data_IF_573657336882
#
_entry.id   IF_573657336882
#
_cell.length_a   1.000
_cell.length_b   1.000
_cell.length_c   1.000
_cell.angle_alpha   90.00
_cell.angle_beta   90.00
_cell.angle_gamma   90.00
#
_symmetry.space_group_name_H-M   'P 1'
#
loop_
_entity.id
_entity.type
_entity.pdbx_description
1 polymer ?
#
# COMPACT_ATOMS: atom_id res chain seq x y z
N UNK A 1 21.86 8.05 3.17
CA UNK A 1 20.49 7.90 3.55
C UNK A 1 20.37 9.16 2.22
N UNK A 2 19.57 8.09 1.17
CA UNK A 2 19.10 9.01 -0.16
C UNK A 2 17.65 9.39 0.67
N UNK A 3 17.16 11.05 0.12
CA UNK A 3 16.12 11.42 0.71
C UNK A 3 14.44 10.48 0.63
N UNK A 4 14.67 9.35 -0.99
CA UNK A 4 13.77 8.21 -0.88
C UNK A 4 13.55 7.34 0.05
N UNK A 5 15.08 6.61 0.89
CA UNK A 5 14.94 5.83 1.69
C UNK A 5 13.38 6.19 2.44
N UNK A 6 12.94 4.90 2.43
CA UNK A 6 11.46 4.53 3.57
C UNK A 6 11.93 4.02 5.03
N UNK A 7 12.99 2.81 4.86
CA UNK A 7 13.31 2.35 5.85
C UNK A 7 14.42 1.85 6.02
N UNK A 8 15.28 1.28 6.87
CA UNK A 8 16.19 0.45 7.02
C UNK A 8 16.43 -0.70 8.21
N UNK A 9 16.56 -2.05 7.42
CA UNK A 9 16.45 -3.02 8.47
C UNK A 9 17.79 -3.79 8.78
N UNK A 10 18.11 -3.97 9.73
CA UNK A 10 19.64 -4.61 10.18
C UNK A 10 18.78 -5.97 11.41
N UNK A 11 19.42 -7.05 10.63
CA UNK A 11 19.18 -8.04 11.16
C UNK A 11 20.06 -9.63 11.42
N UNK A 12 19.94 -10.31 12.11
CA UNK A 12 20.75 -11.61 11.89
C UNK A 12 20.10 -13.35 12.36
N UNK A 13 20.27 -13.61 11.81
CA UNK A 13 20.08 -15.35 12.06
C UNK A 13 20.92 -16.25 12.65
N UNK A 14 20.53 -17.03 13.59
CA UNK A 14 21.26 -18.22 13.38
C UNK A 14 20.40 -19.56 13.62
N UNK A 15 20.84 -20.98 13.84
CA UNK A 15 19.64 -22.13 13.92
C UNK A 15 18.24 -21.92 14.83
N UNK A 16 18.44 -21.39 15.89
CA UNK A 16 17.17 -21.04 17.24
C UNK A 16 16.62 -19.85 17.08
N UNK A 17 17.22 -18.61 16.52
CA UNK A 17 17.21 -17.07 16.75
C UNK A 17 17.11 -16.69 15.64
N UNK A 18 16.04 -15.62 15.30
CA UNK A 18 15.98 -14.34 14.44
C UNK A 18 15.53 -13.03 14.84
N UNK A 19 16.78 -12.50 15.02
CA UNK A 19 16.98 -10.86 15.50
C UNK A 19 16.70 -9.69 14.70
N UNK A 20 16.42 -8.69 15.03
CA UNK A 20 16.27 -7.39 14.28
C UNK A 20 15.61 -6.35 14.40
N UNK A 21 16.19 -5.48 13.54
CA UNK A 21 16.05 -4.01 14.09
C UNK A 21 15.78 -3.08 12.66
N UNK A 22 14.39 -2.31 12.69
CA UNK A 22 14.03 -1.46 11.26
C UNK A 22 13.74 -0.20 11.69
N UNK A 23 14.31 1.03 11.14
CA UNK A 23 13.94 2.10 10.91
C UNK A 23 12.83 2.57 9.95
N UNK A 24 11.83 2.84 9.99
CA UNK A 24 10.90 3.06 9.10
C UNK A 24 10.28 5.35 9.18
N UNK A 25 10.67 5.52 8.03
CA UNK A 25 9.36 7.00 7.95
C UNK A 25 8.61 6.93 7.72
N UNK A 26 7.70 7.54 8.09
CA UNK A 26 6.21 7.77 7.44
C UNK A 26 5.56 9.25 7.30
N UNK A 27 4.53 9.71 7.04
CA UNK A 27 4.19 10.92 6.86
C UNK A 27 4.38 11.79 7.81
N UNK A 28 4.25 11.21 9.38
CA UNK A 28 4.38 12.21 10.39
C UNK A 28 5.14 11.61 11.26
N UNK A 29 6.09 10.56 11.25
CA UNK A 29 6.87 10.00 12.08
C UNK A 29 8.06 9.26 11.97
N UNK A 30 9.13 9.25 12.64
CA UNK A 30 10.18 7.90 12.43
C UNK A 30 9.78 6.89 13.65
N UNK A 31 9.62 5.88 13.32
CA UNK A 31 9.80 4.91 14.69
C UNK A 31 10.86 3.57 14.33
N UNK A 32 10.87 2.86 15.43
CA UNK A 32 11.65 1.64 15.06
C UNK A 32 10.91 0.48 15.60
N UNK A 33 11.34 -0.64 14.79
CA UNK A 33 10.12 -1.97 15.24
C UNK A 33 11.78 -2.98 15.41
N UNK A 34 11.97 -3.11 16.87
CA UNK A 34 12.89 -4.63 16.89
C UNK A 34 11.91 -5.97 16.66
N UNK A 35 12.36 -6.70 16.78
CA UNK A 35 11.88 -7.89 16.52
C UNK A 35 12.84 -9.56 16.87
N UNK A 36 12.00 -10.04 18.25
CA UNK A 36 12.73 -11.39 18.24
C UNK A 36 12.16 -12.60 18.17
N UNK A 37 12.67 -13.57 17.36
CA UNK A 37 11.80 -14.86 16.87
C UNK A 37 12.79 -16.06 17.49
N UNK A 38 12.05 -16.91 17.89
CA UNK A 38 12.77 -18.17 18.40
C UNK A 38 12.60 -18.72 17.47
N UNK A 39 13.13 -20.16 16.99
CA UNK A 39 13.14 -21.27 15.83
C UNK A 39 13.08 -22.20 16.24
N UNK A 40 12.30 -23.41 16.15
CA UNK A 40 12.75 -24.66 15.71
C UNK A 40 12.44 -25.08 14.83
N UNK A 41 13.99 -26.01 13.93
CA UNK A 41 13.79 -27.02 12.88
C UNK A 41 13.69 -25.22 11.50
N UNK A 42 13.86 -24.29 11.64
CA UNK A 42 13.79 -23.07 11.15
C UNK A 42 12.07 -22.19 10.98
N UNK A 43 11.98 -22.73 11.94
CA UNK A 43 10.20 -22.28 12.21
C UNK A 43 10.12 -21.56 13.24
N UNK A 44 9.63 -20.50 13.30
CA UNK A 44 8.55 -19.65 14.33
C UNK A 44 8.54 -20.58 15.15
N UNK A 45 8.52 -20.74 16.65
CA UNK A 45 7.73 -21.08 17.86
C UNK A 45 7.17 -20.20 18.92
N UNK A 46 7.94 -18.80 18.59
CA UNK A 46 7.62 -17.66 19.48
C UNK A 46 8.02 -16.67 18.65
N UNK A 47 7.51 -15.17 18.93
CA UNK A 47 8.06 -13.78 18.46
C UNK A 47 7.72 -13.09 19.46
N UNK A 48 8.90 -11.71 19.51
CA UNK A 48 8.39 -10.59 20.21
C UNK A 48 8.83 -9.76 19.40
N UNK A 49 7.93 -8.68 19.32
CA UNK A 49 7.79 -7.16 18.26
C UNK A 49 7.47 -6.37 19.33
N UNK A 50 8.35 -5.02 19.45
CA UNK A 50 8.24 -3.95 19.69
C UNK A 50 8.26 -2.83 18.93
N UNK A 51 7.37 -1.88 18.82
CA UNK A 51 7.49 -0.69 18.37
C UNK A 51 7.84 0.76 19.25
N UNK A 52 8.76 1.20 18.83
CA UNK A 52 9.25 2.27 19.81
C UNK A 52 9.13 3.78 19.18
N UNK A 53 9.29 4.71 19.12
CA UNK A 53 9.41 6.11 18.86
C UNK A 53 10.60 6.15 18.45
N UNK A 54 11.25 7.38 17.48
CA UNK A 54 12.73 6.96 17.27
C UNK A 54 13.88 7.47 18.27
N UNK A 55 13.31 7.77 19.76
CA UNK A 55 14.57 7.93 20.39
C UNK A 55 14.53 6.72 21.47
N UNK A 56 13.83 5.93 21.07
CA UNK A 56 13.30 4.15 21.47
C UNK A 56 12.36 4.39 23.23
N UNK A 57 11.72 5.40 22.99
CA UNK A 57 10.52 5.26 24.15
C UNK A 57 9.44 4.81 23.34
N UNK A 58 8.27 4.43 24.30
CA UNK A 58 7.32 3.78 23.81
C UNK A 58 6.30 4.80 23.64
N UNK A 59 5.90 4.46 22.44
CA UNK A 59 4.43 5.26 21.94
C UNK A 59 2.92 5.39 23.00
N UNK A 60 2.94 6.59 23.44
CA UNK A 60 1.91 7.11 24.00
C UNK A 60 0.81 6.04 23.85
N UNK A 61 -0.32 5.51 24.29
CA UNK A 61 -1.71 5.11 24.26
C UNK A 61 -1.70 4.07 23.45
N UNK A 62 -0.31 2.98 23.19
CA UNK A 62 0.11 2.67 21.99
C UNK A 62 0.40 1.14 22.74
N UNK A 63 -0.03 -0.17 22.01
CA UNK A 63 0.96 -1.67 22.59
C UNK A 63 1.85 -1.45 22.65
N UNK A 64 3.18 -1.93 23.83
CA UNK A 64 4.51 -1.63 23.86
C UNK A 64 4.94 -2.53 23.22
N UNK A 65 4.24 -3.90 23.10
CA UNK A 65 4.89 -5.07 22.58
C UNK A 65 3.79 -6.14 22.00
N UNK A 66 3.83 -7.57 21.17
CA UNK A 66 3.67 -8.06 20.53
C UNK A 66 4.03 -9.26 21.07
N UNK A 67 3.32 -10.43 21.68
CA UNK A 67 4.16 -11.61 22.27
C UNK A 67 2.79 -12.59 21.04
N UNK A 68 4.23 -13.53 19.98
CA UNK A 68 3.04 -14.94 19.73
C UNK A 68 3.88 -15.90 19.83
N UNK A 69 3.00 -16.83 20.02
CA UNK A 69 3.46 -18.03 20.34
C UNK A 69 2.93 -19.05 19.45
N UNK A 70 3.65 -20.18 18.72
CA UNK A 70 2.78 -21.00 17.39
C UNK A 70 3.06 -22.28 18.00
N UNK A 71 2.13 -22.97 17.87
CA UNK A 71 2.22 -24.72 18.06
C UNK A 71 1.63 -25.21 16.52
N UNK A 72 1.45 -26.82 17.01
CA UNK A 72 1.60 -27.24 15.87
C UNK A 72 0.07 -27.19 15.22
N UNK A 73 -1.44 -26.84 16.03
CA UNK A 73 -2.54 -26.36 15.78
C UNK A 73 -3.31 -25.09 16.07
N UNK A 74 -2.43 -24.43 16.53
CA UNK A 74 -2.97 -23.25 17.32
C UNK A 74 -1.48 -22.20 17.17
N UNK A 75 -2.48 -21.07 17.18
CA UNK A 75 -1.23 -19.64 17.96
C UNK A 75 -2.27 -18.67 18.69
N UNK A 76 -1.10 -18.13 20.06
CA UNK A 76 -1.16 -17.82 20.76
C UNK A 76 -0.65 -15.95 20.28
N UNK A 77 -1.77 -14.81 20.81
CA UNK A 77 -1.21 -13.92 20.60
C UNK A 77 -1.09 -13.14 21.57
N UNK A 78 -0.84 -12.08 22.13
CA UNK A 78 -0.66 -11.27 23.47
C UNK A 78 -0.23 -9.95 23.13
N UNK A 79 -1.22 -8.53 23.24
CA UNK A 79 -1.23 -7.31 23.34
C UNK A 79 -0.84 -6.77 24.27
N UNK A 80 0.50 -6.04 24.74
CA UNK A 80 0.87 -6.03 26.14
C UNK A 80 0.66 -3.95 25.98
N UNK A 81 0.20 -3.52 26.93
CA UNK A 81 -0.35 -2.37 26.71
C UNK A 81 0.87 -1.68 28.31
N UNK A 82 0.82 -0.76 28.35
CA UNK A 82 1.41 -0.02 29.80
C UNK A 82 1.01 -0.51 30.80
N UNK A 83 -0.47 -0.95 31.13
CA UNK A 83 -1.06 -0.94 32.27
C UNK A 83 -2.16 -2.62 32.14
N UNK A 84 -1.76 -2.85 30.61
CA UNK A 84 -2.72 -4.27 30.18
C UNK A 84 -2.52 -5.24 29.40
N UNK A 85 -2.81 -6.61 29.42
CA UNK A 85 -2.39 -7.64 28.31
C UNK A 85 -3.65 -8.34 27.80
N UNK A 86 -3.96 -7.98 26.64
CA UNK A 86 -4.97 -8.39 25.98
C UNK A 86 -4.31 -10.00 25.28
N UNK A 87 -5.06 -10.96 25.49
CA UNK A 87 -4.83 -12.45 25.04
C UNK A 87 -5.85 -12.76 24.07
N UNK A 88 -5.28 -13.41 23.07
CA UNK A 88 -6.23 -13.92 21.51
C UNK A 88 -5.73 -15.46 21.57
N UNK A 89 -6.64 -16.60 21.43
CA UNK A 89 -6.41 -17.62 20.84
C UNK A 89 -6.08 -17.41 19.52
N UNK A 90 -5.90 -18.50 18.40
CA UNK A 90 -6.71 -18.92 17.32
C UNK A 90 -5.85 -20.08 16.79
N UNK A 91 -7.51 -20.59 16.27
CA UNK A 91 -7.39 -22.28 15.82
C UNK A 91 -6.56 -21.86 14.07
N UNK A 92 -4.90 -21.94 14.05
CA UNK A 92 -4.20 -21.83 13.07
C UNK A 92 -3.06 -22.73 12.52
N UNK A 93 -3.24 -23.65 12.22
CA UNK A 93 -2.63 -25.01 12.15
C UNK A 93 -0.99 -24.74 11.81
N UNK A 94 -0.05 -24.63 11.88
CA UNK A 94 1.10 -24.02 11.50
C UNK A 94 1.63 -22.59 11.40
N UNK A 95 0.47 -22.28 11.73
CA UNK A 95 0.80 -20.59 11.78
C UNK A 95 2.26 -19.65 11.82
N UNK A 96 2.33 -18.71 11.02
CA UNK A 96 3.63 -18.02 10.69
C UNK A 96 2.95 -16.73 11.43
N UNK A 97 3.79 -15.47 11.70
CA UNK A 97 3.92 -14.20 12.02
C UNK A 97 3.75 -13.50 10.72
N UNK A 98 2.36 -12.71 10.79
CA UNK A 98 2.26 -12.05 9.34
C UNK A 98 3.35 -11.38 8.83
N UNK A 99 3.94 -10.72 7.56
CA UNK A 99 4.74 -10.17 7.62
C UNK A 99 4.65 -8.67 7.83
N UNK A 100 5.40 -7.82 7.99
CA UNK A 100 5.67 -6.64 8.42
C UNK A 100 6.03 -5.95 6.85
N UNK A 101 5.48 -4.86 7.03
CA UNK A 101 5.86 -3.90 6.04
C UNK A 101 7.46 -3.53 6.18
N UNK A 102 8.36 -3.39 5.29
CA UNK A 102 9.81 -3.29 5.29
C UNK A 102 10.63 -4.39 6.48
N UNK A 103 10.06 -4.82 6.86
CA UNK A 103 11.00 -6.21 7.51
C UNK A 103 11.06 -8.00 6.59
N UNK A 104 12.07 -7.47 6.67
CA UNK A 104 12.38 -8.62 5.38
C UNK A 104 13.34 -9.97 5.91
N UNK A 105 13.73 -9.67 7.37
CA UNK A 105 14.63 -10.65 7.89
C UNK A 105 13.63 -12.08 7.99
N UNK A 106 12.43 -12.12 8.52
CA UNK A 106 11.64 -13.23 8.90
C UNK A 106 10.92 -13.64 7.69
N UNK A 107 11.08 -12.97 6.27
CA UNK A 107 10.40 -13.43 4.55
C UNK A 107 11.62 -14.23 4.52
N UNK A 108 12.91 -14.79 5.08
CA UNK A 108 13.68 -15.63 4.62
C UNK A 108 13.39 -17.00 4.98
N UNK A 109 12.83 -17.16 6.60
CA UNK A 109 12.17 -18.30 7.04
C UNK A 109 10.92 -18.83 6.24
N UNK A 110 10.34 -17.50 5.42
CA UNK A 110 8.82 -18.27 4.79
C UNK A 110 9.55 -18.62 3.32
N UNK A 111 10.72 -18.09 2.83
CA UNK A 111 11.21 -18.34 1.55
C UNK A 111 11.48 -19.89 1.86
N UNK A 112 12.27 -20.26 3.27
CA UNK A 112 12.62 -21.72 3.44
C UNK A 112 11.43 -22.32 3.43
N UNK A 113 10.11 -22.23 3.88
CA UNK A 113 9.00 -23.28 3.42
C UNK A 113 8.75 -23.55 2.20
N UNK A 114 8.99 -22.71 1.45
CA UNK A 114 8.14 -22.62 0.28
C UNK A 114 8.84 -22.83 -1.05
N UNK A 115 9.79 -23.88 -0.49
CA UNK A 115 10.74 -24.40 -1.74
C UNK A 115 9.93 -26.00 -2.45
N UNK A 116 9.55 -24.96 -3.61
CA UNK A 116 9.35 -26.18 -4.75
C UNK A 116 7.62 -26.19 -5.09
N UNK A 117 6.98 -25.58 -4.40
CA UNK A 117 5.04 -25.37 -4.34
C UNK A 117 4.69 -24.02 -4.30
N UNK A 118 3.54 -23.81 -4.58
CA UNK A 118 2.79 -22.76 -4.81
C UNK A 118 1.74 -23.28 -3.39
N UNK A 119 2.04 -22.11 -2.38
CA UNK A 119 1.56 -22.67 -0.83
C UNK A 119 0.99 -21.79 -0.25
N UNK A 120 0.39 -21.61 0.67
CA UNK A 120 -0.53 -20.74 1.98
C UNK A 120 -0.11 -21.09 3.09
N UNK A 121 0.16 -20.42 4.05
CA UNK A 121 0.54 -20.33 5.13
C UNK A 121 -0.16 -19.39 5.83
N UNK A 122 -1.13 -20.47 6.97
CA UNK A 122 -1.72 -19.09 8.14
C UNK A 122 -1.16 -18.22 8.70
N UNK A 123 -1.49 -17.36 8.88
CA UNK A 123 -0.53 -15.98 9.25
C UNK A 123 -1.55 -15.45 10.35
N UNK A 124 -1.10 -15.03 11.56
CA UNK A 124 -0.96 -14.19 12.81
C UNK A 124 -0.19 -13.08 12.97
N UNK A 125 -1.32 -11.90 12.24
CA UNK A 125 -0.59 -10.60 12.28
C UNK A 125 -0.65 -9.94 14.26
N UNK A 126 0.18 -8.96 14.28
CA UNK A 126 0.17 -7.88 15.02
C UNK A 126 -1.62 -7.22 15.16
N UNK A 127 -2.02 -6.79 14.81
CA UNK A 127 -3.47 -6.70 15.01
C UNK A 127 -4.43 -7.11 14.05
N UNK A 128 -5.33 -7.03 14.00
CA UNK A 128 -7.06 -7.50 14.04
C UNK A 128 -7.13 -9.14 14.71
N UNK A 129 -8.40 -9.69 14.43
CA UNK A 129 -8.87 -10.28 14.99
C UNK A 129 -8.91 -12.25 14.09
N UNK A 130 -8.89 -12.13 13.05
CA UNK A 130 -8.81 -12.95 12.02
C UNK A 130 -7.46 -13.97 11.98
N UNK A 131 -7.38 -15.05 11.37
CA UNK A 131 -6.35 -15.65 10.89
C UNK A 131 -6.54 -15.41 9.74
N UNK A 132 -4.62 -14.54 9.11
CA UNK A 132 -4.79 -14.34 7.88
C UNK A 132 -4.16 -15.56 7.27
N UNK A 133 -3.98 -15.14 5.89
CA UNK A 133 -2.99 -15.99 4.94
C UNK A 133 -1.83 -15.55 4.18
N UNK A 134 -0.87 -16.17 4.32
CA UNK A 134 0.42 -15.81 3.16
C UNK A 134 0.64 -16.70 1.90
N UNK A 135 0.22 -16.50 1.22
CA UNK A 135 0.61 -17.08 -0.34
C UNK A 135 1.67 -16.90 -0.83
N UNK A 136 2.58 -18.39 -0.83
CA UNK A 136 3.89 -18.48 -1.09
C UNK A 136 3.84 -19.22 -2.54
N UNK A 137 4.96 -18.64 -3.46
CA UNK A 137 5.03 -19.12 -4.60
C UNK A 137 7.06 -19.01 -5.25
N UNK A 138 7.38 -20.15 -5.24
CA UNK A 138 8.77 -20.16 -5.65
C UNK A 138 8.76 -20.25 -7.13
N UNK A 139 9.56 -19.81 -7.96
CA UNK A 139 10.12 -19.27 -8.63
C UNK A 139 11.73 -19.72 -8.99
N UNK A 140 12.30 -19.96 -9.74
CA UNK A 140 13.34 -20.57 -9.98
C UNK A 140 14.90 -19.67 -8.70
N UNK A 141 15.08 -18.99 -8.96
CA UNK A 141 15.72 -17.44 -7.49
C UNK A 141 15.20 -16.82 -7.10
N UNK A 142 13.66 -16.97 -6.70
CA UNK A 142 12.81 -15.83 -6.34
C UNK A 142 11.64 -16.57 -5.34
N UNK A 143 10.91 -15.72 -4.92
CA UNK A 143 9.98 -15.99 -4.20
C UNK A 143 8.88 -14.95 -4.37
N UNK A 144 7.79 -15.37 -4.73
CA UNK A 144 6.50 -14.58 -4.94
C UNK A 144 5.97 -14.45 -3.59
N UNK A 145 5.49 -13.45 -2.50
CA UNK A 145 4.59 -13.19 -1.32
C UNK A 145 3.40 -12.16 -2.12
N UNK A 146 2.39 -12.96 -1.91
CA UNK A 146 1.07 -12.41 -1.21
C UNK A 146 0.54 -12.80 -0.04
N UNK A 147 0.41 -10.86 0.71
CA UNK A 147 0.01 -11.38 1.98
C UNK A 147 -1.72 -10.77 2.37
N UNK A 148 -2.44 -11.03 2.82
CA UNK A 148 -3.87 -10.37 3.28
C UNK A 148 -4.39 -10.60 2.03
N UNK A 149 -5.60 -9.57 1.66
CA UNK A 149 -6.50 -9.67 0.75
C UNK A 149 -5.72 -9.08 -0.33
N UNK A 150 -4.46 -8.91 -0.30
CA UNK A 150 -3.80 -7.93 -1.54
C UNK A 150 -3.35 -8.76 -3.06
N UNK A 151 -4.45 -8.15 -4.02
CA UNK A 151 -4.15 -8.48 -5.32
C UNK A 151 -2.35 -8.72 -5.31
N UNK A 152 -1.55 -8.19 -5.31
CA UNK A 152 -0.62 -7.46 -5.26
C UNK A 152 1.01 -8.36 -5.06
N UNK A 153 1.16 -9.07 -5.34
CA UNK A 153 2.61 -9.74 -4.54
C UNK A 153 3.58 -8.75 -4.89
N UNK A 154 4.48 -9.71 -3.66
CA UNK A 154 5.73 -8.90 -3.51
C UNK A 154 6.52 -10.08 -4.16
N UNK A 155 8.24 -9.88 -4.71
CA UNK A 155 8.70 -10.28 -5.43
C UNK A 155 10.13 -10.04 -4.48
N UNK A 156 10.55 -11.52 -4.07
CA UNK A 156 11.68 -11.11 -3.58
C UNK A 156 12.78 -12.38 -4.26
N UNK A 157 14.19 -11.69 -4.57
CA UNK A 157 15.65 -12.39 -4.74
C UNK A 157 16.01 -12.99 -3.81
N UNK A 158 16.74 -14.13 -3.99
CA UNK A 158 16.97 -14.94 -2.95
C UNK A 158 18.48 -15.39 -3.53
N UNK A 159 19.61 -15.44 -2.41
CA UNK A 159 20.84 -16.25 -2.65
C UNK A 159 21.15 -17.36 -2.75
N UNK A 160 21.98 -17.97 -3.29
CA UNK A 160 22.11 -19.83 -2.76
C UNK A 160 22.24 -19.93 -1.67
N UNK A 161 22.15 -19.12 -0.90
CA UNK A 161 21.78 -19.72 0.98
C UNK A 161 20.57 -18.90 1.19
N UNK A 162 19.66 -19.01 0.50
CA UNK A 162 18.00 -18.63 0.24
C UNK A 162 18.15 -17.04 1.10
N UNK A 163 18.80 -16.27 1.24
CA UNK A 163 19.07 -15.05 1.58
C UNK A 163 18.18 -14.11 1.01
N UNK A 164 17.44 -13.24 1.32
CA UNK A 164 16.74 -11.92 0.49
C UNK A 164 17.79 -11.18 0.15
N UNK A 165 17.95 -10.81 -1.45
CA UNK A 165 19.38 -9.64 -2.22
C UNK A 165 18.05 -9.01 -2.31
N UNK A 166 16.96 -8.62 -2.96
CA UNK A 166 16.60 -7.80 -3.35
C UNK A 166 14.76 -8.01 -2.73
N UNK A 167 14.42 -7.12 -3.04
CA UNK A 167 12.59 -7.13 -2.93
C UNK A 167 12.00 -5.60 -3.89
N UNK A 168 10.85 -6.77 -4.65
CA UNK A 168 10.80 -5.52 -5.57
C UNK A 168 8.71 -5.46 -4.98
N UNK A 169 8.79 -4.63 -4.60
CA UNK A 169 7.19 -3.99 -3.93
C UNK A 169 6.56 -3.34 -4.89
N UNK A 170 6.47 -2.83 -6.04
CA UNK A 170 6.31 -1.95 -6.49
C UNK A 170 5.19 -2.07 -7.54
N UNK A 171 4.20 -3.31 -7.48
CA UNK A 171 3.41 -3.69 -7.49
C UNK A 171 2.14 -3.28 -6.42
N UNK A 172 2.75 -3.25 -5.17
CA UNK A 172 2.15 -3.43 -3.86
C UNK A 172 1.67 -1.74 -3.56
N UNK A 173 0.70 -1.33 -2.78
CA UNK A 173 -0.11 -0.35 -2.46
C UNK A 173 1.77 0.77 -2.16
N UNK A 174 2.66 0.49 -1.48
CA UNK A 174 3.77 0.99 -0.82
C UNK A 174 4.91 1.41 -2.07
N UNK A 175 5.00 0.35 -3.39
CA UNK A 175 5.59 0.62 -4.44
C UNK A 175 7.55 1.12 -4.30
N UNK A 176 7.60 -0.03 -3.46
CA UNK A 176 8.83 0.39 -3.30
C UNK A 176 9.65 -0.58 -3.52
N UNK A 177 10.96 -0.70 -3.28
CA UNK A 177 12.12 -1.07 -4.06
C UNK A 177 12.87 -2.25 -2.56
N UNK A 178 13.92 -2.56 -2.38
CA UNK A 178 14.71 -2.94 -1.08
C UNK A 178 15.83 -4.00 -2.19
N UNK A 179 17.14 -3.53 -1.19
CA UNK A 179 18.09 -4.15 -1.41
C UNK A 179 18.86 -4.48 -0.74
N UNK A 180 19.47 -5.63 -0.39
CA UNK A 180 20.30 -6.16 0.94
C UNK A 180 21.80 -5.38 0.24
N UNK A 181 22.47 -4.43 1.71
CA UNK A 181 23.71 -3.93 1.40
C UNK A 181 24.34 -4.73 2.35
N UNK A 182 25.93 -5.05 2.03
CA UNK A 182 26.48 -5.46 2.79
C UNK A 182 27.31 -4.60 4.25
N UNK A 183 27.53 -4.48 5.72
CA UNK A 183 27.94 -3.41 7.02
C UNK A 183 26.92 -3.87 7.36
N UNK A 184 26.91 -3.26 8.70
CA UNK A 184 26.13 -2.77 10.00
C UNK A 184 25.57 -1.41 10.06
N UNK A 185 24.15 -1.45 10.00
CA UNK A 185 23.45 -0.44 10.84
C UNK A 185 23.34 0.10 11.89
N UNK A 186 23.56 0.82 12.61
CA UNK A 186 23.41 1.15 13.44
C UNK A 186 21.92 2.25 13.64
N UNK A 187 20.73 1.61 14.06
CA UNK A 187 19.34 1.53 13.71
C UNK A 187 18.93 2.38 14.33
N UNK A 188 19.67 2.78 16.06
CA UNK A 188 19.35 3.73 16.34
C UNK A 188 19.90 5.36 16.82
N UNK A 189 20.96 5.08 15.98
CA UNK A 189 21.73 6.76 15.54
C UNK A 189 20.99 7.22 14.09
N UNK A 190 20.65 5.92 12.83
CA UNK A 190 19.94 6.09 12.22
C UNK A 190 18.40 7.07 12.47
N UNK A 191 17.86 6.31 13.41
CA UNK A 191 16.52 6.90 13.74
C UNK A 191 16.44 8.52 14.38
N UNK A 192 17.68 9.00 14.93
CA UNK A 192 17.85 10.31 15.64
C UNK A 192 17.71 11.39 14.39
N UNK A 193 18.46 11.05 13.45
CA UNK A 193 18.62 11.70 12.54
C UNK A 193 17.92 11.65 11.36
N UNK A 194 16.77 10.39 11.20
CA UNK A 194 16.22 10.29 10.30
C UNK A 194 14.46 11.34 10.36
N UNK A 195 14.22 11.85 9.08
CA UNK A 195 13.06 12.48 9.44
C UNK A 195 11.73 12.05 8.80
N UNK A 196 10.34 12.23 9.09
CA UNK A 196 9.58 11.91 8.69
C UNK A 196 8.97 12.56 7.12
N UNK A 197 8.34 11.65 6.44
CA UNK A 197 8.44 12.11 5.00
C UNK A 197 7.75 13.46 4.58
N UNK A 198 6.86 13.76 5.36
CA UNK A 198 5.88 14.43 4.94
C UNK A 198 4.87 14.08 4.35
N UNK A 199 3.37 14.06 4.23
CA UNK A 199 2.70 13.19 3.25
C UNK A 199 2.97 13.14 2.19
N UNK A 200 3.26 11.79 1.83
CA UNK A 200 3.82 11.44 0.48
C UNK A 200 2.71 11.46 -0.53
N UNK A 201 1.33 11.58 -0.29
CA UNK A 201 0.25 11.76 -1.27
C UNK A 201 -1.20 12.82 -0.36
N UNK A 202 -0.96 13.90 0.05
CA UNK A 202 -1.54 14.81 0.56
C UNK A 202 -3.19 14.76 -0.21
N UNK A 203 -3.69 14.27 0.84
CA UNK A 203 -5.61 14.86 0.20
C UNK A 203 -5.57 16.31 -0.42
N UNK A 204 -6.13 16.06 -1.68
CA UNK A 204 -5.81 17.26 -2.01
C UNK A 204 -8.11 17.41 -2.70
N UNK A 205 -8.11 18.34 -3.15
CA UNK A 205 -9.33 18.63 -3.55
C UNK A 205 -9.84 19.87 -5.11
N UNK A 206 -10.39 19.47 -5.90
CA UNK A 206 -11.17 20.00 -6.96
C UNK A 206 -12.26 20.63 -6.74
N UNK A 207 -12.61 21.76 -7.44
CA UNK A 207 -13.84 21.76 -6.79
C UNK A 207 -14.32 23.02 -8.08
N UNK A 208 -15.06 22.92 -8.48
CA UNK A 208 -15.94 24.39 -9.71
C UNK A 208 -17.12 24.61 -9.19
N UNK A 209 -17.42 25.82 -9.06
CA UNK A 209 -18.65 26.17 -8.85
C UNK A 209 -19.39 26.84 -10.53
N UNK A 210 -20.22 26.07 -10.99
CA UNK A 210 -21.70 26.02 -11.53
C UNK A 210 -22.88 26.77 -11.21
N UNK A 211 -23.39 27.18 -12.49
CA UNK A 211 -24.67 28.11 -12.44
C UNK A 211 -26.01 27.42 -11.83
N UNK A 212 -25.49 25.77 -12.07
CA UNK A 212 -26.35 25.13 -11.31
C UNK A 212 -26.24 24.25 -10.20
N UNK A 213 -24.93 24.35 -9.49
CA UNK A 213 -24.65 24.03 -8.19
C UNK A 213 -23.20 23.70 -8.24
N UNK A 214 -22.28 22.96 -7.08
CA UNK A 214 -20.82 23.02 -7.16
C UNK A 214 -20.48 21.67 -7.80
N UNK A 215 -19.81 20.91 -7.52
CA UNK A 215 -19.01 20.12 -8.35
C UNK A 215 -17.62 19.69 -7.24
N UNK A 216 -17.14 18.71 -6.31
CA UNK A 216 -15.83 18.36 -5.70
C UNK A 216 -15.83 16.83 -6.12
N UNK A 217 -14.14 17.17 -6.08
CA UNK A 217 -13.42 15.87 -6.23
C UNK A 217 -12.38 16.04 -4.84
N UNK A 218 -12.41 14.78 -4.21
CA UNK A 218 -11.55 14.80 -3.26
C UNK A 218 -10.59 13.03 -3.68
N UNK A 219 -9.24 13.85 -3.27
CA UNK A 219 -8.32 12.93 -3.68
C UNK A 219 -7.40 13.14 -3.21
N UNK A 220 -6.20 11.76 -3.05
CA UNK A 220 -5.22 11.81 -2.85
C UNK A 220 -3.79 12.27 -4.11
N UNK A 221 -3.07 13.06 -3.61
CA UNK A 221 -2.05 13.41 -4.93
C UNK A 221 -0.75 12.87 -4.92
N UNK A 222 -0.16 11.61 -5.26
CA UNK A 222 0.56 11.01 -4.95
C UNK A 222 1.94 12.28 -6.06
N UNK A 223 3.10 12.07 -5.81
CA UNK A 223 4.13 12.40 -6.62
C UNK A 223 5.42 11.47 -7.58
N UNK A 224 5.37 11.55 -8.86
CA UNK A 224 5.99 10.57 -9.82
C UNK A 224 7.31 10.44 -8.78
N UNK A 225 8.56 11.09 -8.52
CA UNK A 225 9.54 10.64 -7.73
C UNK A 225 10.65 9.65 -8.72
N UNK A 226 10.43 10.29 -9.83
CA UNK A 226 11.26 9.74 -11.11
C UNK A 226 11.05 8.08 -11.18
N UNK A 227 9.75 8.37 -11.27
CA UNK A 227 9.16 6.72 -11.82
C UNK A 227 7.70 7.13 -12.91
N UNK A 228 8.18 6.26 -13.75
CA UNK A 228 7.37 5.92 -15.19
C UNK A 228 6.10 6.05 -14.40
N UNK A 229 4.94 6.70 -15.26
CA UNK A 229 3.65 7.42 -15.08
C UNK A 229 2.72 5.99 -15.69
N UNK A 230 2.82 6.74 -16.92
CA UNK A 230 1.71 6.18 -18.12
C UNK A 230 1.72 4.63 -18.48
N UNK A 231 0.89 4.03 -18.22
CA UNK A 231 1.42 2.33 -19.01
C UNK A 231 2.81 1.69 -18.10
N UNK A 232 3.19 1.81 -17.12
CA UNK A 232 4.36 1.55 -16.41
C UNK A 232 3.92 1.62 -14.93
N UNK A 233 4.80 1.49 -14.15
CA UNK A 233 4.95 1.58 -12.71
C UNK A 233 3.62 1.96 -12.22
N UNK A 234 3.52 3.63 -12.10
CA UNK A 234 2.44 3.85 -11.26
C UNK A 234 0.44 3.77 -12.30
N UNK A 235 0.31 3.77 -13.30
CA UNK A 235 -0.23 3.31 -13.76
C UNK A 235 -0.23 2.35 -14.75
N UNK A 236 -0.24 0.95 -14.10
CA UNK A 236 0.23 0.06 -15.62
C UNK A 236 -0.87 -0.35 -16.35
N UNK A 237 -0.29 -0.39 -17.78
CA UNK A 237 -1.78 -0.82 -18.98
C UNK A 237 -2.84 -2.00 -18.32
N UNK A 238 -3.96 -1.73 -18.73
CA UNK A 238 -5.21 -2.71 -18.79
C UNK A 238 -5.45 -2.64 -17.22
N UNK A 239 -4.88 -2.15 -16.45
CA UNK A 239 -5.05 -2.33 -14.63
C UNK A 239 -5.71 -1.09 -14.12
N UNK A 240 -6.73 -1.80 -13.38
CA UNK A 240 -8.23 -0.29 -12.59
C UNK A 240 -7.18 0.44 -11.60
N UNK A 241 -6.92 1.77 -11.96
CA UNK A 241 -5.91 2.16 -10.61
C UNK A 241 -7.27 3.20 -10.01
N UNK A 242 -6.82 3.15 -8.92
CA UNK A 242 -7.84 4.52 -8.18
C UNK A 242 -7.62 5.72 -8.05
N UNK A 243 -7.42 6.27 -9.30
CA UNK A 243 -7.42 7.82 -9.39
C UNK A 243 -6.53 8.65 -9.04
N UNK A 244 -5.79 8.48 -7.78
CA UNK A 244 -5.07 8.53 -7.06
C UNK A 244 -4.38 8.16 -5.81
N UNK A 245 -4.44 7.92 -4.62
CA UNK A 245 -3.38 7.21 -4.17
C UNK A 245 -4.28 6.91 -1.74
N UNK A 246 -4.00 5.75 -1.49
CA UNK A 246 -4.67 6.07 -0.83
C UNK A 246 -6.19 5.50 -0.42
N UNK A 247 -6.85 5.89 0.16
CA UNK A 247 -8.39 5.96 -0.13
C UNK A 247 -8.83 6.68 -1.93
N UNK A 248 -10.01 5.69 -2.27
CA UNK A 248 -10.38 5.74 -3.39
C UNK A 248 -10.63 7.62 -3.18
N UNK A 249 -10.77 8.08 -5.00
CA UNK A 249 -11.07 9.07 -5.21
C UNK A 249 -12.81 9.81 -5.46
N UNK A 250 -13.38 10.41 -4.23
CA UNK A 250 -14.48 10.51 -4.32
C UNK A 250 -15.24 11.93 -5.22
N UNK A 251 -15.91 12.14 -6.03
CA UNK A 251 -17.00 12.44 -6.93
C UNK A 251 -17.94 13.08 -5.86
N UNK A 252 -18.33 14.20 -5.22
CA UNK A 252 -19.16 14.74 -4.83
C UNK A 252 -19.99 15.63 -5.86
N UNK A 253 -21.78 15.32 -6.46
CA UNK A 253 -22.08 16.26 -7.03
C UNK A 253 -23.66 16.53 -6.62
N UNK A 254 -24.19 17.90 -6.70
CA UNK A 254 -25.68 18.38 -5.76
C UNK A 254 -26.18 18.12 -7.44
N UNK A 255 -26.03 18.15 -8.47
CA UNK A 255 -26.76 18.10 -9.91
C UNK A 255 -26.87 17.11 -10.79
N UNK A 256 -27.61 16.57 -11.33
CA UNK A 256 -27.20 15.47 -12.44
C UNK A 256 -26.24 16.03 -13.22
N UNK A 257 -25.00 14.94 -13.73
CA UNK A 257 -24.06 15.08 -14.66
C UNK A 257 -24.55 13.99 -15.47
N UNK A 258 -24.56 14.70 -16.89
CA UNK A 258 -24.35 13.56 -17.83
C UNK A 258 -22.92 13.28 -18.33
N UNK A 259 -22.57 12.84 -18.33
CA UNK A 259 -20.67 11.97 -18.22
C UNK A 259 -20.74 11.37 -19.93
N UNK A 260 -20.66 11.26 -21.03
CA UNK A 260 -20.39 10.44 -22.16
C UNK A 260 -22.09 9.85 -22.09
N UNK A 261 -22.21 8.38 -21.97
CA UNK A 261 -23.94 8.08 -21.88
C UNK A 261 -24.36 7.77 -20.66
N UNK A 262 -23.23 7.70 -19.82
CA UNK A 262 -23.72 8.10 -18.47
C UNK A 262 -24.73 8.98 -17.48
N UNK A 263 -25.53 8.71 -17.07
CA UNK A 263 -26.41 9.94 -16.41
C UNK A 263 -26.22 9.54 -14.44
N UNK A 264 -25.60 10.41 -14.13
CA UNK A 264 -25.30 10.34 -12.99
C UNK A 264 -26.05 11.32 -11.91
N UNK A 265 -26.88 10.70 -11.11
CA UNK A 265 -27.99 11.29 -10.40
C UNK A 265 -26.91 12.48 -9.23
N UNK A 266 -27.44 13.13 -8.47
CA UNK A 266 -26.90 14.13 -7.52
C UNK A 266 -26.59 12.84 -6.11
N UNK A 267 -24.87 12.83 -5.85
CA UNK A 267 -25.12 12.14 -4.90
C UNK A 267 -23.26 11.91 -4.45
N UNK A 268 -22.95 10.76 -4.22
CA UNK A 268 -21.49 10.48 -3.71
C UNK A 268 -20.81 9.36 -4.69
N UNK A 269 -19.97 9.41 -5.53
CA UNK A 269 -19.17 8.34 -5.95
C UNK A 269 -17.68 8.23 -5.83
N UNK A 270 -16.95 7.09 -6.44
CA UNK A 270 -15.75 7.13 -6.80
C UNK A 270 -14.96 6.53 -8.09
N UNK A 271 -14.00 7.74 -8.04
CA UNK A 271 -13.90 7.85 -9.80
C UNK A 271 -12.25 6.51 -9.68
N UNK A 272 -12.69 5.78 -10.71
CA UNK A 272 -11.53 4.60 -11.45
C UNK A 272 -10.83 5.41 -13.00
N UNK A 273 -9.41 5.11 -12.94
CA UNK A 273 -9.32 5.07 -13.97
C UNK A 273 -8.62 3.74 -14.53
N UNK A 274 -8.91 3.31 -15.78
CA UNK A 274 -8.23 2.67 -17.21
C UNK A 274 -7.63 2.80 -17.98
N UNK A 275 -6.26 2.67 -17.97
CA UNK A 275 -5.57 2.85 -18.95
C UNK A 275 -4.85 1.64 -19.95
N UNK A 276 -5.23 1.69 -20.85
CA UNK A 276 -4.83 0.67 -21.85
C UNK A 276 -4.06 0.88 -23.17
N UNK A 277 -3.74 0.33 -24.53
CA UNK A 277 -2.98 0.56 -25.40
C UNK A 277 -3.56 1.02 -26.06
N UNK A 278 -5.09 1.02 -26.14
CA UNK A 278 -5.86 1.35 -27.02
C UNK A 278 -6.37 3.21 -26.95
N UNK A 279 -6.63 3.29 -24.94
CA UNK A 279 -7.26 4.69 -24.72
C UNK A 279 -7.36 4.51 -23.11
N UNK A 280 -7.78 5.15 -22.68
CA UNK A 280 -7.78 5.97 -21.55
C UNK A 280 -9.23 5.84 -20.91
N UNK A 281 -9.75 5.24 -19.92
CA UNK A 281 -11.17 5.60 -19.29
C UNK A 281 -11.07 5.70 -18.30
N UNK A 282 -12.40 7.11 -17.88
CA UNK A 282 -13.05 7.49 -16.50
C UNK A 282 -14.24 5.99 -16.19
N UNK A 283 -13.79 5.82 -15.21
CA UNK A 283 -14.90 4.54 -14.30
C UNK A 283 -15.51 5.90 -13.28
N UNK A 284 -17.04 5.45 -13.18
CA UNK A 284 -17.52 6.05 -11.88
C UNK A 284 -18.14 4.78 -11.38
N UNK A 285 -18.21 4.37 -10.03
CA UNK A 285 -18.43 3.45 -9.31
C UNK A 285 -19.47 3.91 -7.94
N UNK A 286 -20.31 3.70 -7.85
CA UNK A 286 -21.08 3.94 -6.13
C UNK A 286 -21.03 3.62 -5.10
N UNK A 287 -19.18 3.04 -5.17
CA UNK A 287 -19.63 2.63 -3.70
C UNK A 287 -18.79 3.38 -2.78
N UNK A 288 -19.04 3.73 -1.90
CA UNK A 288 -17.87 4.99 -1.54
C UNK A 288 -17.20 4.50 -0.07
N UNK A 289 -16.04 5.48 0.14
CA UNK A 289 -15.57 4.94 2.00
C UNK A 289 -14.60 4.03 1.83
N UNK A 290 -14.23 3.45 0.55
CA UNK A 290 -13.28 2.21 0.78
C UNK A 290 -11.99 2.67 0.25
N UNK A 291 -11.03 2.08 0.78
CA UNK A 291 -9.79 2.24 -0.07
C UNK A 291 -9.37 1.28 -1.51
N UNK A 292 -8.44 2.53 -1.99
CA UNK A 292 -8.37 2.78 -3.17
C UNK A 292 -7.93 1.26 -3.80
N UNK A 293 -7.50 0.34 -2.55
CA UNK A 293 -7.21 -1.22 -3.76
C UNK A 293 -9.35 -2.23 -3.90
N UNK A 294 -9.82 -1.42 -2.85
CA UNK A 294 -11.26 -2.48 -3.13
C UNK A 294 -11.94 -2.01 -4.14
N UNK A 295 -11.74 -1.80 -5.19
CA UNK A 295 -12.62 -2.03 -6.49
C UNK A 295 -13.59 -3.10 -6.69
N UNK A 296 -14.88 -2.58 -6.76
CA UNK A 296 -16.12 -3.76 -7.30
C UNK A 296 -16.63 -3.21 -8.31
N UNK A 297 -16.42 -3.84 -9.58
CA UNK A 297 -16.63 -4.08 -11.01
C UNK A 297 -18.44 -3.67 -11.30
N UNK A 298 -19.34 -4.71 -10.19
CA UNK A 298 -20.86 -5.24 -9.66
C UNK A 298 -21.00 -3.40 -9.58
N UNK A 299 -20.17 -2.90 -8.99
CA UNK A 299 -20.85 -1.16 -8.34
C UNK A 299 -20.44 -0.36 -9.37
N UNK A 300 -20.07 -0.53 -10.79
CA UNK A 300 -19.58 0.28 -11.41
C UNK A 300 -20.98 1.28 -12.29
N UNK A 301 -21.29 2.66 -12.53
CA UNK A 301 -21.90 2.81 -13.21
C UNK A 301 -22.16 2.87 -14.81
N UNK A 302 -20.54 2.93 -15.11
CA UNK A 302 -19.94 2.71 -16.52
C UNK A 302 -18.87 3.38 -16.55
N UNK A 303 -18.50 3.71 -17.94
CA UNK A 303 -17.03 3.97 -17.87
C UNK A 303 -16.96 5.19 -19.38
N UNK A 304 -16.19 6.45 -19.73
CA UNK A 304 -16.41 6.82 -20.28
C UNK A 304 -14.87 7.19 -21.23
N UNK A 305 -14.49 6.98 -22.19
CA UNK A 305 -13.37 7.46 -22.79
C UNK A 305 -13.34 8.94 -22.45
N UNK A 306 -11.50 9.03 -22.15
CA UNK A 306 -10.83 10.19 -21.89
C UNK A 306 -9.87 10.32 -23.22
N UNK A 307 -10.15 11.75 -23.61
CA UNK A 307 -8.81 12.17 -24.30
C UNK A 307 -7.50 12.62 -23.81
N UNK A 308 -6.44 12.14 -24.32
CA UNK A 308 -4.80 12.18 -23.85
C UNK A 308 -4.56 12.98 -24.61
N UNK A 309 -3.56 14.15 -24.22
CA UNK A 309 -2.42 15.19 -24.48
C UNK A 309 -1.69 14.86 -23.80
N UNK A 310 -0.44 15.10 -24.53
CA UNK A 310 1.16 15.14 -23.66
C UNK A 310 1.27 16.59 -23.19
N UNK A 311 1.87 17.02 -22.19
CA UNK A 311 1.77 17.80 -21.57
C UNK A 311 3.67 18.52 -22.01
N UNK A 312 3.94 19.33 -21.92
CA UNK A 312 5.06 20.35 -22.45
C UNK A 312 6.02 20.52 -21.68
N UNK A 313 5.69 20.21 -20.06
CA UNK A 313 6.49 20.03 -19.18
C UNK A 313 6.08 18.67 -17.76
N UNK A 314 7.29 18.07 -17.49
CA UNK A 314 6.78 16.39 -16.49
C UNK A 314 5.69 17.62 -15.02
N UNK A 315 5.00 16.75 -15.01
CA UNK A 315 3.62 16.78 -13.90
C UNK A 315 4.23 15.84 -12.78
N UNK A 316 5.10 16.61 -11.76
CA UNK A 316 5.58 15.79 -10.81
C UNK A 316 4.18 15.23 -9.70
N UNK A 317 3.27 16.33 -9.43
CA UNK A 317 1.97 15.52 -8.76
C UNK A 317 1.01 15.54 -9.72
N UNK A 318 -0.17 14.11 -9.25
CA UNK A 318 -0.96 13.86 -9.49
C UNK A 318 -1.98 15.01 -9.13
N UNK A 319 -2.88 15.86 -10.49
CA UNK A 319 -3.09 16.99 -9.92
C UNK A 319 -4.61 16.64 -10.70
N UNK A 320 -6.14 16.80 -10.36
CA UNK A 320 -6.92 16.59 -11.05
C UNK A 320 -7.89 18.11 -10.66
N UNK A 321 -8.12 18.97 -11.96
CA UNK A 321 -9.15 19.85 -11.91
C UNK A 321 -10.18 19.03 -12.63
N UNK A 322 -11.06 20.49 -11.90
CA UNK A 322 -12.57 20.79 -12.91
C UNK A 322 -12.66 22.22 -13.55
N UNK A 323 -12.60 22.37 -14.70
CA UNK A 323 -12.35 23.25 -15.49
C UNK A 323 -14.17 23.47 -16.09
N UNK A 324 -14.76 24.54 -15.74
CA UNK A 324 -16.01 24.77 -16.38
C UNK A 324 -15.86 25.40 -17.50
N UNK A 325 -16.58 25.09 -18.25
CA UNK A 325 -17.12 25.66 -19.84
C UNK A 325 -18.26 25.77 -20.03
N UNK A 326 -18.48 26.18 -21.28
CA UNK A 326 -19.71 27.33 -21.51
C UNK A 326 -21.26 26.02 -21.79
N UNK A 327 -22.26 26.83 -21.41
CA UNK A 327 -23.54 26.38 -21.58
C UNK A 327 -23.35 25.05 -20.15
N UNK A 328 -23.00 25.64 -19.11
CA UNK A 328 -23.45 24.36 -18.15
C UNK A 328 -23.05 22.87 -18.61
N UNK A 329 -21.52 23.13 -19.03
CA UNK A 329 -20.36 21.82 -19.30
C UNK A 329 -19.26 22.19 -18.29
N UNK A 330 -18.61 20.85 -18.54
CA UNK A 330 -17.26 20.92 -17.72
C UNK A 330 -16.61 19.80 -17.93
N UNK A 331 -15.43 20.01 -17.92
CA UNK A 331 -14.47 18.79 -18.12
C UNK A 331 -13.66 18.51 -16.47
N UNK A 332 -13.61 17.43 -16.73
CA UNK A 332 -12.75 16.64 -15.18
C UNK A 332 -11.21 16.40 -16.28
N UNK A 333 -10.19 17.45 -15.71
CA UNK A 333 -8.74 16.91 -16.22
C UNK A 333 -7.73 15.87 -15.28
N UNK A 334 -7.08 15.01 -15.66
CA UNK A 334 -5.97 14.54 -14.72
C UNK A 334 -4.85 14.44 -15.29
N UNK A 335 -4.04 15.49 -14.81
CA UNK A 335 -2.72 15.58 -14.94
C UNK A 335 -1.80 14.56 -14.12
N UNK A 336 -0.65 14.56 -14.83
CA UNK A 336 0.06 13.58 -14.45
C UNK A 336 1.74 12.90 -15.38
N UNK A 337 3.09 13.34 -14.67
CA UNK A 337 3.62 12.89 -15.50
C UNK A 337 3.86 13.75 -16.81
N UNK A 338 3.72 13.07 -18.13
CA UNK A 338 3.65 14.00 -19.37
C UNK A 338 2.32 13.54 -20.14
N UNK A 339 1.19 13.52 -19.27
CA UNK A 339 0.14 13.77 -19.57
C UNK A 339 -1.00 14.27 -18.99
N UNK A 340 -2.20 14.68 -20.03
CA UNK A 340 -3.30 14.76 -19.12
C UNK A 340 -4.19 13.96 -19.90
N UNK A 341 -5.09 13.52 -19.15
CA UNK A 341 -6.20 13.34 -19.36
C UNK A 341 -7.95 13.54 -19.21
N UNK A 342 -8.65 14.06 -19.84
CA UNK A 342 -10.05 14.88 -19.70
C UNK A 342 -11.14 14.02 -20.48
N UNK A 343 -12.01 14.16 -19.37
CA UNK A 343 -13.50 13.93 -19.90
C UNK A 343 -13.96 14.81 -19.32
N UNK A 344 -14.97 15.35 -20.85
CA UNK A 344 -15.93 16.32 -20.73
C UNK A 344 -17.47 15.75 -20.44
N UNK A 345 -18.29 16.87 -19.44
CA UNK A 345 -19.27 16.77 -19.09
C UNK A 345 -20.46 17.58 -18.89
N UNK A 346 -21.63 17.05 -19.03
CA UNK A 346 -23.02 18.56 -18.87
C UNK A 346 -23.54 18.03 -17.65
N UNK A 347 -23.71 19.41 -17.24
CA UNK A 347 -24.99 19.60 -15.59
C UNK A 347 -25.68 19.62 -16.39
N UNK A 348 -27.54 19.08 -15.85
CA UNK A 348 -28.59 19.01 -16.22
C UNK A 348 -29.02 19.60 -15.24
N UNK A 349 -30.09 20.56 -15.26
CA UNK A 349 -31.23 21.04 -14.37
C UNK A 349 -31.90 20.06 -13.24
#
# INVERSE_FOLDING_TARGET
>A
LGKDTAAIEHFSRTATKLTGEMVQRTGGVVFRLQYDFTLDKGRPTAAVIRRRQADGTAFPNQPTEWRLAFRADSAVREVVWADSTQRRAFAAPNAFPAPVTYVYGPMELLAAMGKGKRDSVPAIGVAGNNVGYVGLETLDAALRIRSGSGAYPMLLTLDKDGRVQTVDGSFTTNKLLGTRVAGKADIAAIAKTMKPTGALSPRQTAYAAFQQGPIFISYASPAARGRSVWGRTLIPFDTIWRTGANEATHLATSKTIQLGDMTLAPGLYTLWTQHTRTGTFLIVNKQVGQWGTNYSASSDVGRVAMEVANTPEHIEEFTITIRPLPQGRGAIEMAWGDKVATATFTLRQ
#
